data_IF_219387911241
#
_entry.id   IF_219387911241
#
_cell.length_a   1.000
_cell.length_b   1.000
_cell.length_c   1.000
_cell.angle_alpha   90.00
_cell.angle_beta   90.00
_cell.angle_gamma   90.00
#
_symmetry.space_group_name_H-M   'P 1'
#
loop_
_entity.id
_entity.type
_entity.pdbx_description
1 polymer ?
#
# COMPACT_ATOMS: atom_id res chain seq x y z
N UNK A 1 -11.99 15.01 43.11
CA UNK A 1 -11.38 15.55 43.75
C UNK A 1 -10.25 14.33 44.16
N UNK A 2 -8.64 14.98 43.92
CA UNK A 2 -8.00 15.58 43.79
C UNK A 2 -7.17 16.25 42.81
N UNK A 3 -7.08 17.81 42.46
CA UNK A 3 -6.13 18.29 41.43
C UNK A 3 -4.46 18.51 42.35
N UNK A 4 -3.80 17.35 41.94
CA UNK A 4 -2.31 17.97 42.61
C UNK A 4 -2.09 19.34 42.04
N UNK A 5 -2.12 20.38 42.78
CA UNK A 5 -1.00 21.69 42.19
C UNK A 5 0.32 22.13 42.81
N UNK A 6 1.06 21.50 41.99
CA UNK A 6 2.65 22.42 42.20
C UNK A 6 2.81 23.61 42.01
N UNK A 7 2.73 24.23 43.01
CA UNK A 7 3.87 25.34 42.60
C UNK A 7 4.87 26.02 43.87
N UNK A 8 5.94 25.99 43.12
CA UNK A 8 6.85 25.98 43.90
C UNK A 8 8.33 26.88 43.12
N UNK A 9 8.27 28.70 43.84
CA UNK A 9 9.43 28.95 43.46
C UNK A 9 10.39 29.25 42.47
N UNK A 10 11.00 30.72 42.27
CA UNK A 10 11.80 31.06 41.53
C UNK A 10 13.03 31.34 42.64
N UNK A 11 14.17 31.18 42.44
CA UNK A 11 15.27 31.05 43.24
C UNK A 11 16.26 31.74 42.40
N UNK A 12 16.41 32.94 42.01
CA UNK A 12 17.82 33.74 41.33
C UNK A 12 18.92 33.79 42.08
N UNK A 13 19.99 33.81 41.58
CA UNK A 13 21.22 34.54 41.77
C UNK A 13 22.22 33.48 42.45
N UNK A 14 23.47 32.78 41.55
CA UNK A 14 24.90 33.22 41.88
C UNK A 14 25.27 33.13 41.35
N UNK A 15 26.17 34.32 40.89
CA UNK A 15 27.23 34.03 39.68
C UNK A 15 28.56 33.90 40.53
N UNK A 16 29.06 32.80 39.74
CA UNK A 16 30.80 32.20 39.80
C UNK A 16 31.34 32.05 38.37
N UNK A 17 31.94 32.87 38.27
CA UNK A 17 33.32 33.11 36.90
C UNK A 17 34.23 31.79 37.29
N UNK A 18 34.51 30.95 36.99
CA UNK A 18 35.71 30.05 37.08
C UNK A 18 35.59 28.86 36.41
N UNK A 19 36.61 29.05 35.64
CA UNK A 19 36.80 27.83 34.54
C UNK A 19 37.33 27.24 33.52
N UNK A 20 37.99 27.90 32.24
CA UNK A 20 37.95 27.01 31.70
C UNK A 20 38.35 25.52 31.60
N UNK A 21 37.91 24.61 31.18
CA UNK A 21 38.02 22.92 31.21
C UNK A 21 37.77 22.88 30.08
N UNK A 22 39.42 22.56 29.09
CA UNK A 22 39.54 22.61 28.04
C UNK A 22 38.90 20.68 27.52
N UNK A 23 37.49 20.47 27.46
CA UNK A 23 36.64 19.46 27.16
C UNK A 23 37.28 19.20 25.38
N UNK A 24 37.67 18.78 25.40
CA UNK A 24 37.89 17.89 23.94
C UNK A 24 37.01 17.03 23.65
N UNK A 25 35.76 17.86 23.03
CA UNK A 25 34.60 17.21 22.64
C UNK A 25 35.17 15.92 21.82
N UNK A 26 34.77 15.01 22.30
CA UNK A 26 34.61 13.47 21.75
C UNK A 26 33.24 14.05 20.59
N UNK A 27 33.73 14.28 19.47
CA UNK A 27 32.32 13.98 18.45
C UNK A 27 32.15 12.39 18.83
N UNK A 28 31.08 12.53 19.15
CA UNK A 28 29.97 11.42 19.07
C UNK A 28 30.01 11.44 17.43
N UNK A 29 30.57 10.44 16.65
CA UNK A 29 30.73 10.56 15.38
C UNK A 29 29.68 9.51 14.76
N UNK A 30 28.03 9.60 15.15
CA UNK A 30 27.18 9.27 14.10
C UNK A 30 27.07 10.19 13.19
N UNK A 31 27.29 9.91 11.79
CA UNK A 31 27.00 10.34 10.37
C UNK A 31 25.59 11.46 10.77
N UNK A 32 25.23 12.21 10.49
CA UNK A 32 24.11 13.18 9.76
C UNK A 32 23.21 12.04 9.36
N UNK A 33 22.09 11.57 9.50
CA UNK A 33 21.48 11.03 8.48
C UNK A 33 20.91 12.05 7.66
N UNK A 34 21.99 11.20 6.29
CA UNK A 34 21.53 12.27 5.13
C UNK A 34 20.30 12.51 4.66
N UNK A 35 19.57 13.78 4.35
CA UNK A 35 18.08 13.52 3.99
C UNK A 35 17.99 12.88 2.72
N UNK A 36 16.31 12.74 3.02
CA UNK A 36 16.33 11.68 1.81
C UNK A 36 16.26 11.57 0.08
N UNK A 37 17.19 10.82 -0.33
CA UNK A 37 17.11 10.96 -1.81
C UNK A 37 15.74 11.37 -2.81
N UNK A 38 15.49 11.16 -3.75
CA UNK A 38 14.50 11.22 -4.83
C UNK A 38 13.67 9.92 -4.40
N UNK A 39 14.14 8.88 -4.79
CA UNK A 39 14.26 7.62 -5.06
C UNK A 39 13.73 6.84 -3.85
N UNK A 40 13.96 7.95 -2.52
CA UNK A 40 13.39 6.93 -1.28
C UNK A 40 12.08 7.88 -0.77
N UNK A 41 12.22 9.36 -1.33
CA UNK A 41 10.77 9.86 -1.14
C UNK A 41 9.35 9.30 -2.58
N UNK A 42 10.47 9.10 -3.41
CA UNK A 42 9.14 8.20 -4.80
C UNK A 42 8.59 6.67 -4.02
N UNK A 43 9.57 5.76 -3.78
CA UNK A 43 9.19 5.07 -2.90
C UNK A 43 8.55 4.84 -2.02
N UNK A 44 8.49 5.41 -0.61
CA UNK A 44 7.71 5.73 0.09
C UNK A 44 6.21 6.28 0.11
N UNK A 45 6.33 7.13 -1.01
CA UNK A 45 4.90 7.78 -1.48
C UNK A 45 3.86 6.76 -2.55
N UNK A 46 4.88 5.74 -3.06
CA UNK A 46 4.08 4.83 -3.69
C UNK A 46 3.46 3.35 -2.66
N UNK A 47 4.58 2.76 -1.23
CA UNK A 47 4.08 2.26 -0.53
C UNK A 47 2.91 3.19 0.09
N UNK A 48 2.57 4.54 0.48
CA UNK A 48 1.52 4.96 1.57
C UNK A 48 0.78 5.04 0.52
N UNK A 49 0.42 5.21 -1.40
CA UNK A 49 -0.75 5.38 -1.93
C UNK A 49 -1.02 3.79 -1.96
N UNK A 50 -0.85 2.97 -2.25
CA UNK A 50 -0.66 1.65 -2.37
C UNK A 50 -1.28 0.98 -1.24
N UNK A 51 -1.07 0.79 -0.25
CA UNK A 51 -1.52 0.33 1.31
C UNK A 51 -2.54 1.11 0.95
N UNK A 52 -3.08 2.37 0.98
CA UNK A 52 -4.27 3.01 1.28
C UNK A 52 -5.20 2.59 0.43
N UNK A 53 -4.86 2.69 -0.62
CA UNK A 53 -5.57 1.54 -1.86
C UNK A 53 -6.57 0.79 -1.38
N UNK A 54 -5.33 -0.32 -1.03
CA UNK A 54 -5.68 -1.96 -1.06
C UNK A 54 -6.36 -1.69 -0.10
N UNK A 55 -6.37 -0.72 1.66
CA UNK A 55 -7.13 -0.92 2.56
C UNK A 55 -8.38 -0.16 1.95
N UNK A 56 -8.75 0.65 1.54
CA UNK A 56 -9.69 1.79 1.50
C UNK A 56 -10.65 0.28 0.52
N UNK A 57 -10.11 -0.17 -0.54
CA UNK A 57 -10.62 -1.41 -1.49
C UNK A 57 -11.23 -2.55 -0.26
N UNK A 58 -10.12 -2.74 0.24
CA UNK A 58 -10.31 -3.78 1.21
C UNK A 58 -11.57 -4.32 1.80
N UNK A 59 -11.59 -2.69 2.70
CA UNK A 59 -12.72 -2.41 3.79
C UNK A 59 -14.02 -2.69 2.83
N UNK A 60 -14.13 -2.19 1.64
CA UNK A 60 -15.64 -1.96 1.07
C UNK A 60 -16.09 -3.42 0.45
N UNK A 61 -14.95 -3.48 -0.18
CA UNK A 61 -15.16 -5.63 -0.28
C UNK A 61 -15.71 -6.24 0.82
N UNK A 62 -14.99 -6.26 2.09
CA UNK A 62 -15.47 -6.51 3.55
C UNK A 62 -16.61 -6.34 4.02
N UNK A 63 -17.37 -5.40 3.80
CA UNK A 63 -18.37 -4.69 4.12
C UNK A 63 -19.48 -5.19 3.39
N UNK A 64 -19.30 -5.47 2.07
CA UNK A 64 -20.36 -6.13 0.57
C UNK A 64 -20.55 -7.08 0.95
N UNK A 65 -19.46 -8.26 1.42
CA UNK A 65 -19.60 -9.69 1.55
C UNK A 65 -20.27 -9.68 2.87
N UNK A 66 -20.31 -8.83 3.94
CA UNK A 66 -20.87 -9.23 5.40
C UNK A 66 -22.36 -8.81 5.23
N UNK A 67 -22.67 -7.88 3.99
CA UNK A 67 -24.10 -7.55 3.98
C UNK A 67 -25.25 -8.45 2.95
N UNK A 68 -24.37 -9.38 2.39
CA UNK A 68 -25.14 -10.11 1.46
C UNK A 68 -24.44 -11.08 0.64
N UNK A 69 -23.20 -11.43 0.69
CA UNK A 69 -22.21 -12.07 0.53
C UNK A 69 -21.40 -12.02 -1.07
N UNK A 70 -20.84 -12.77 -1.77
CA UNK A 70 -20.46 -12.69 -2.83
C UNK A 70 -22.19 -11.82 -4.48
N UNK A 71 -23.20 -12.29 -3.99
CA UNK A 71 -23.79 -11.16 -4.43
C UNK A 71 -23.78 -9.80 -4.29
N UNK A 72 -24.13 -9.03 -2.91
CA UNK A 72 -23.36 -7.48 -3.23
C UNK A 72 -22.33 -7.85 -3.65
N UNK A 73 -21.15 -8.41 -3.05
CA UNK A 73 -19.43 -7.76 -3.31
C UNK A 73 -19.84 -7.63 -5.43
N UNK A 74 -20.09 -8.51 -5.96
CA UNK A 74 -19.81 -8.25 -7.16
C UNK A 74 -20.35 -6.88 -8.07
N UNK A 75 -21.02 -6.42 -7.28
CA UNK A 75 -20.92 -4.75 -8.26
C UNK A 75 -19.95 -3.70 -8.06
N UNK A 76 -19.47 -4.32 -6.66
CA UNK A 76 -18.62 -3.01 -5.99
C UNK A 76 -17.36 -3.22 -6.54
N UNK A 77 -16.68 -4.78 -7.18
CA UNK A 77 -15.90 -5.12 -7.91
C UNK A 77 -16.01 -4.80 -9.43
N UNK A 78 -17.02 -4.70 -10.03
CA UNK A 78 -17.47 -4.42 -11.57
C UNK A 78 -17.61 -3.08 -11.56
N UNK A 79 -18.32 -2.19 -10.97
CA UNK A 79 -18.45 -0.88 -11.45
C UNK A 79 -17.91 -0.24 -10.40
N UNK A 80 -17.70 -0.28 -8.96
CA UNK A 80 -16.96 0.74 -7.95
C UNK A 80 -15.52 0.81 -7.92
N UNK A 81 -14.92 -0.70 -7.93
CA UNK A 81 -13.53 -0.90 -8.08
C UNK A 81 -12.70 -0.01 -8.57
N UNK A 82 -12.73 0.45 -10.15
CA UNK A 82 -12.67 1.26 -11.08
C UNK A 82 -12.22 2.79 -10.61
N UNK A 83 -13.14 3.38 -10.56
CA UNK A 83 -13.62 4.82 -10.12
C UNK A 83 -13.13 5.42 -8.85
N UNK A 84 -12.95 4.41 -7.83
CA UNK A 84 -12.56 4.43 -6.35
C UNK A 84 -10.93 4.30 -6.85
N UNK A 85 -10.25 3.58 -7.69
CA UNK A 85 -8.64 3.29 -7.81
C UNK A 85 -8.48 5.21 -8.35
N UNK A 86 -9.31 5.60 -9.51
CA UNK A 86 -8.94 6.64 -10.14
C UNK A 86 -9.30 7.63 -9.56
N UNK A 87 -10.17 7.93 -8.39
CA UNK A 87 -9.98 9.00 -7.32
C UNK A 87 -9.18 8.96 -6.49
N UNK A 88 -8.59 7.85 -6.11
CA UNK A 88 -7.22 7.79 -5.14
C UNK A 88 -6.14 8.65 -5.90
N UNK A 89 -6.00 8.03 -7.44
CA UNK A 89 -4.67 8.66 -7.62
C UNK A 89 -4.96 10.13 -8.55
N UNK A 90 -6.31 10.56 -8.52
CA UNK A 90 -6.41 12.24 -8.52
C UNK A 90 -6.26 12.98 -7.05
N UNK A 91 -6.29 12.21 -6.05
CA UNK A 91 -5.76 13.36 -5.24
C UNK A 91 -4.56 12.81 -4.83
N UNK A 92 -3.85 11.96 -5.51
CA UNK A 92 -2.20 12.41 -5.45
C UNK A 92 -1.61 12.64 -6.49
N UNK A 93 -2.42 13.15 -8.16
CA UNK A 93 -1.92 13.53 -9.48
C UNK A 93 -1.13 12.49 -9.73
N UNK A 94 -1.06 11.21 -9.21
CA UNK A 94 -0.66 10.23 -10.50
C UNK A 94 -1.81 8.89 -11.09
N UNK A 95 -1.47 8.54 -11.88
CA UNK A 95 -2.04 6.93 -12.47
C UNK A 95 -1.62 5.90 -11.42
N UNK A 96 -3.03 5.69 -11.04
CA UNK A 96 -3.03 4.47 -9.97
C UNK A 96 -4.26 3.36 -10.78
N UNK A 97 -3.62 2.50 -10.70
CA UNK A 97 -3.84 1.11 -11.58
C UNK A 97 -3.35 -0.29 -10.64
N UNK A 98 -4.77 -1.48 -11.15
CA UNK A 98 -4.76 -2.49 -10.67
C UNK A 98 -4.75 -3.44 -11.69
N UNK A 99 -3.96 -4.23 -11.79
CA UNK A 99 -3.57 -5.60 -12.82
C UNK A 99 -3.28 -6.78 -12.34
N UNK A 100 -3.57 -7.82 -13.17
CA UNK A 100 -2.88 -9.43 -13.29
C UNK A 100 -2.67 -9.89 -14.35
N UNK A 101 -2.03 -11.09 -14.30
CA UNK A 101 -1.51 -12.19 -15.93
C UNK A 101 -3.34 -12.57 -16.17
N UNK A 102 -4.08 -12.86 -14.94
CA UNK A 102 -5.43 -13.08 -15.12
C UNK A 102 -6.18 -12.04 -14.32
N UNK A 103 -6.83 -11.50 -15.37
CA UNK A 103 -7.91 -10.27 -15.20
C UNK A 103 -9.51 -10.94 -15.30
N UNK A 104 -10.17 -10.37 -14.34
CA UNK A 104 -11.53 -10.63 -14.42
C UNK A 104 -12.21 -9.33 -15.25
N UNK A 105 -11.98 -7.94 -14.94
CA UNK A 105 -12.22 -6.75 -15.72
C UNK A 105 -11.43 -6.51 -17.34
N UNK A 106 -11.47 -6.44 -18.16
CA UNK A 106 -10.78 -6.32 -18.84
C UNK A 106 -9.99 -5.48 -19.11
N UNK A 107 -10.71 -4.08 -18.57
CA UNK A 107 -10.14 -2.89 -18.48
C UNK A 107 -9.05 -2.84 -17.19
N UNK A 108 -8.56 -3.78 -16.56
CA UNK A 108 -7.29 -4.11 -15.86
C UNK A 108 -6.02 -4.74 -16.20
N UNK A 109 -6.60 -4.83 -17.88
CA UNK A 109 -5.54 -6.00 -18.10
C UNK A 109 -4.02 -5.15 -18.43
N UNK A 110 -3.09 -5.87 -18.40
CA UNK A 110 -1.67 -5.48 -18.14
C UNK A 110 -1.49 -4.98 -19.53
N UNK A 111 -0.84 -3.72 -19.49
CA UNK A 111 0.27 -3.44 -20.56
C UNK A 111 1.53 -4.35 -20.65
N UNK A 112 2.93 -3.91 -21.88
CA UNK A 112 3.77 -4.84 -22.17
C UNK A 112 4.59 -4.50 -21.01
N UNK A 113 4.83 -3.11 -20.10
CA UNK A 113 5.73 -2.78 -19.11
C UNK A 113 5.10 -3.80 -17.52
N UNK A 114 3.69 -3.70 -17.44
CA UNK A 114 2.75 -4.26 -16.36
C UNK A 114 3.37 -5.94 -16.64
N UNK A 115 3.25 -6.42 -17.80
CA UNK A 115 3.52 -7.82 -17.89
C UNK A 115 4.88 -7.99 -17.52
N UNK A 116 5.78 -7.18 -17.26
CA UNK A 116 7.43 -8.09 -17.25
C UNK A 116 7.28 -7.83 -15.25
N UNK A 117 6.81 -6.67 -15.06
CA UNK A 117 6.69 -6.61 -13.57
C UNK A 117 5.83 -7.84 -12.76
N UNK A 118 5.00 -8.10 -13.86
CA UNK A 118 3.47 -9.75 -13.06
C UNK A 118 4.90 -10.86 -13.28
N UNK A 119 5.03 -11.06 -14.38
CA UNK A 119 6.18 -12.21 -14.66
C UNK A 119 7.50 -11.99 -13.44
N UNK A 120 7.80 -10.97 -13.53
CA UNK A 120 8.76 -10.90 -12.40
C UNK A 120 8.67 -11.57 -11.03
N UNK A 121 7.52 -10.95 -10.32
CA UNK A 121 6.79 -11.56 -9.10
C UNK A 121 6.42 -12.98 -9.38
N UNK A 122 6.03 -13.30 -10.45
CA UNK A 122 5.74 -14.73 -10.65
C UNK A 122 6.79 -15.83 -10.55
N UNK A 123 8.01 -15.39 -10.92
CA UNK A 123 9.56 -16.01 -11.10
C UNK A 123 9.54 -15.83 -9.21
N UNK A 124 9.51 -15.03 -9.26
CA UNK A 124 10.09 -14.55 -7.26
C UNK A 124 9.80 -15.68 -6.41
N UNK A 125 7.99 -15.16 -6.48
CA UNK A 125 7.24 -16.61 -5.72
C UNK A 125 7.65 -17.80 -6.25
N UNK A 126 8.02 -17.82 -7.28
CA UNK A 126 8.23 -19.63 -7.69
C UNK A 126 9.09 -19.79 -6.97
N UNK A 127 10.54 -19.14 -6.77
CA UNK A 127 11.38 -19.32 -6.48
C UNK A 127 11.35 -19.43 -4.64
N UNK A 128 10.18 -18.92 -3.71
CA UNK A 128 10.31 -19.22 -2.60
C UNK A 128 11.34 -17.50 -2.11
N UNK A 129 11.04 -16.52 -3.06
CA UNK A 129 11.58 -15.18 -2.86
C UNK A 129 10.85 -14.20 -2.02
N UNK A 130 11.13 -13.59 -1.53
CA UNK A 130 10.12 -12.80 -0.77
C UNK A 130 9.80 -11.70 -1.86
N UNK A 131 8.65 -11.40 -1.65
CA UNK A 131 8.26 -10.28 -2.73
C UNK A 131 7.98 -9.37 -2.05
N UNK A 132 9.10 -8.44 -2.76
CA UNK A 132 9.11 -6.80 -2.19
C UNK A 132 8.74 -5.82 -3.48
N UNK A 133 8.35 -4.42 -3.41
CA UNK A 133 7.59 -3.56 -3.97
C UNK A 133 9.03 -3.32 -4.78
N UNK A 134 8.81 -2.47 -6.19
CA UNK A 134 9.84 -2.21 -7.18
C UNK A 134 9.59 -0.82 -7.71
N UNK A 135 10.24 -0.18 -7.49
CA UNK A 135 10.64 1.37 -8.15
C UNK A 135 11.73 1.17 -9.02
N UNK A 136 11.12 2.04 -10.18
CA UNK A 136 11.73 1.90 -12.08
C UNK A 136 11.71 3.28 -12.46
N UNK A 137 12.70 4.16 -12.26
CA UNK A 137 12.83 5.58 -13.10
C UNK A 137 12.56 5.00 -14.95
N UNK A 138 11.42 5.93 -15.22
CA UNK A 138 11.49 6.09 -16.82
C UNK A 138 11.52 7.07 -17.32
N UNK A 139 11.16 7.22 -18.27
CA UNK A 139 11.73 8.31 -19.67
C UNK A 139 11.09 9.64 -19.11
N UNK A 140 11.58 11.30 -19.27
CA UNK A 140 10.93 12.05 -18.89
C UNK A 140 10.84 12.34 -17.31
N UNK A 141 11.55 11.73 -16.31
CA UNK A 141 11.26 11.85 -14.83
C UNK A 141 10.54 11.51 -14.04
N UNK A 142 9.31 10.26 -14.79
CA UNK A 142 8.51 9.47 -14.00
C UNK A 142 9.34 8.65 -13.20
N UNK A 143 8.32 7.82 -12.41
CA UNK A 143 8.36 6.75 -11.49
C UNK A 143 7.36 5.86 -12.04
N UNK A 144 7.77 4.80 -11.75
CA UNK A 144 6.65 3.31 -11.86
C UNK A 144 6.93 2.81 -10.38
N UNK A 145 5.70 2.77 -9.37
CA UNK A 145 6.01 2.20 -8.55
C UNK A 145 5.22 0.92 -8.89
N UNK A 146 5.52 -0.51 -8.26
CA UNK A 146 4.79 -1.27 -8.21
C UNK A 146 4.33 -2.11 -6.83
N UNK A 147 3.17 -2.95 -6.73
CA UNK A 147 3.44 -3.47 -5.38
C UNK A 147 2.48 -4.88 -5.47
N UNK A 148 3.20 -6.44 -5.11
CA UNK A 148 2.45 -7.53 -5.38
C UNK A 148 1.35 -7.53 -4.64
N UNK A 149 -0.07 -7.65 -5.12
CA UNK A 149 -1.08 -8.03 -4.15
C UNK A 149 -0.82 -9.81 -4.11
N UNK A 150 -1.18 -10.29 -2.66
CA UNK A 150 -0.72 -11.77 -2.22
C UNK A 150 -2.32 -11.84 -2.03
N UNK A 151 -2.71 -13.57 -2.88
CA UNK A 151 -4.23 -13.68 -2.62
C UNK A 151 -4.26 -14.46 -1.07
N UNK A 152 -4.98 -14.34 -0.62
CA UNK A 152 -5.22 -14.67 0.87
C UNK A 152 -6.84 -15.82 0.89
N UNK A 153 -7.07 -16.12 1.99
CA UNK A 153 -8.16 -17.26 2.09
C UNK A 153 -9.51 -16.70 1.42
N UNK A 154 -9.57 -15.31 1.93
CA UNK A 154 -11.27 -14.52 1.56
C UNK A 154 -11.35 -14.29 0.07
N UNK A 155 -10.14 -14.26 -0.50
CA UNK A 155 -10.00 -13.96 -1.73
C UNK A 155 -10.47 -15.06 -2.36
N UNK A 156 -10.45 -16.25 -2.37
CA UNK A 156 -10.95 -17.81 -3.08
C UNK A 156 -12.27 -17.32 -3.35
N UNK A 157 -12.76 -16.92 -2.51
CA UNK A 157 -14.50 -16.64 -2.20
C UNK A 157 -14.73 -16.67 -3.40
N UNK A 158 -13.68 -15.40 -4.30
CA UNK A 158 -14.54 -15.29 -5.53
C UNK A 158 -13.66 -15.82 -6.65
N UNK A 159 -12.30 -15.71 -6.22
CA UNK A 159 -11.22 -16.26 -7.35
C UNK A 159 -10.35 -17.64 -7.17
N UNK A 160 -10.99 -18.74 -6.16
CA UNK A 160 -10.56 -19.83 -5.84
C UNK A 160 -11.54 -20.93 -7.33
N UNK A 161 -10.57 -21.93 -6.86
CA UNK A 161 -11.19 -22.86 -7.84
C UNK A 161 -13.00 -23.54 -8.04
N UNK A 162 -13.03 -23.38 -8.81
CA UNK A 162 -14.89 -24.01 -9.08
C UNK A 162 -15.23 -24.88 -8.27
N UNK A 163 -16.76 -25.37 -7.55
CA UNK A 163 -16.89 -26.67 -7.23
C UNK A 163 -16.27 -26.76 -5.51
N UNK A 164 -15.20 -26.20 -5.11
CA UNK A 164 -13.99 -26.02 -4.11
C UNK A 164 -13.90 -24.92 -3.58
N UNK A 165 -13.19 -24.26 -3.19
CA UNK A 165 -12.99 -22.79 -2.58
C UNK A 165 -14.07 -21.78 -2.64
N UNK A 166 -14.54 -22.14 -4.56
CA UNK A 166 -15.95 -21.45 -5.34
C UNK A 166 -16.81 -22.06 -5.28
N UNK A 167 -18.25 -21.75 -4.97
CA UNK A 167 -19.39 -22.24 -5.06
C UNK A 167 -19.99 -22.36 -6.88
N UNK A 168 -20.39 -23.48 -6.97
CA UNK A 168 -21.02 -23.56 -8.46
C UNK A 168 -21.98 -22.16 -8.46
N UNK A 169 -23.01 -21.85 -7.20
CA UNK A 169 -23.92 -20.46 -7.68
C UNK A 169 -22.73 -19.89 -7.84
N UNK A 170 -22.13 -19.34 -6.82
CA UNK A 170 -21.59 -18.04 -6.64
C UNK A 170 -20.73 -17.83 -8.38
N UNK A 171 -19.90 -18.59 -8.70
CA UNK A 171 -19.31 -18.79 -10.18
C UNK A 171 -20.30 -18.44 -11.12
N UNK A 172 -21.40 -19.18 -11.02
CA UNK A 172 -23.15 -18.70 -12.44
C UNK A 172 -22.94 -16.89 -11.94
N UNK A 173 -23.06 -16.33 -10.51
CA UNK A 173 -23.10 -14.90 -10.65
C UNK A 173 -22.08 -14.10 -11.20
N UNK A 174 -21.11 -14.65 -11.27
CA UNK A 174 -19.59 -13.94 -11.92
C UNK A 174 -19.68 -14.09 -13.07
N UNK A 175 -20.06 -15.25 -13.67
CA UNK A 175 -19.91 -15.43 -15.25
C UNK A 175 -21.18 -14.20 -16.01
N UNK A 176 -22.42 -14.26 -14.98
CA UNK A 176 -23.26 -13.40 -15.60
C UNK A 176 -22.66 -11.63 -15.93
N UNK A 177 -22.19 -11.58 -14.82
CA UNK A 177 -21.08 -9.59 -14.41
C UNK A 177 -19.92 -9.80 -15.43
N UNK A 178 -19.21 -10.71 -15.38
CA UNK A 178 -18.02 -11.03 -16.55
C UNK A 178 -18.31 -11.82 -17.40
N UNK A 179 -18.60 -11.99 -18.63
CA UNK A 179 -19.36 -12.76 -19.74
C UNK A 179 -17.60 -13.07 -20.45
N UNK A 180 -16.74 -12.61 -20.39
CA UNK A 180 -15.66 -12.96 -21.29
C UNK A 180 -14.71 -13.79 -20.61
#
# INVERSE_FOLDING_TARGET
MKKDTFLFVLAVLSISLGGCQNTSSTEDSTPPESAPTVVDVMFEQGETITQSAQLTLGRALKQALQEGGIKEAIPYCNHAALPLTDSIGGQFGIELRRTALRVRNPANQPNEFEKQHLRKYQTMLTRGDSLVPQLEALAGGQFLYTRPIMVQGMCTTCHGEVGNTLKAADYALLQKQYPT
#
